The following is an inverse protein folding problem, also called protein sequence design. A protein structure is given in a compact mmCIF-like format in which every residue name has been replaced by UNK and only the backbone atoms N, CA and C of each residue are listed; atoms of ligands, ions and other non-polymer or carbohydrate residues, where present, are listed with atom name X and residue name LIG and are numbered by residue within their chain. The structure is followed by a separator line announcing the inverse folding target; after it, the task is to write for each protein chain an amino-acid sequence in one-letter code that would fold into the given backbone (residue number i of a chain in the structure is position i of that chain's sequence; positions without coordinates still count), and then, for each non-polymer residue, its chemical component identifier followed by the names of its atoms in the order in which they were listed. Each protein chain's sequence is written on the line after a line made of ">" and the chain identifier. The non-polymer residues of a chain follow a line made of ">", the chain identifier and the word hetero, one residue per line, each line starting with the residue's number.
data_IF_501672165646
#
_entry.id   IF_501672165646
#
_cell.length_a   1.000
_cell.length_b   1.000
_cell.length_c   1.000
_cell.angle_alpha   90.00
_cell.angle_beta   90.00
_cell.angle_gamma   90.00
#
_symmetry.space_group_name_H-M   'P 1'
#
loop_
_entity.id
_entity.type
_entity.pdbx_description
1 polymer ?
#
# COMPACT_ATOMS: atom_id res chain seq x y z
N UNK A 1 -29.92 -3.95 7.09
CA UNK A 1 -28.29 -4.27 6.86
C UNK A 1 -28.53 -6.07 7.44
N UNK A 2 -27.60 -6.41 6.93
CA UNK A 2 -27.55 -7.87 7.39
C UNK A 2 -26.31 -8.00 8.47
N UNK A 3 -26.74 -9.56 9.27
CA UNK A 3 -26.30 -8.92 10.41
C UNK A 3 -25.19 -10.92 10.28
N UNK A 4 -24.25 -10.69 10.88
CA UNK A 4 -23.15 -11.78 11.07
C UNK A 4 -22.60 -12.06 12.41
N UNK A 5 -22.70 -13.12 12.80
CA UNK A 5 -21.96 -13.58 14.30
C UNK A 5 -20.65 -13.59 14.03
N UNK A 6 -19.49 -12.81 14.72
CA UNK A 6 -17.90 -13.44 14.75
C UNK A 6 -17.42 -13.35 16.03
N UNK A 7 -16.74 -14.40 16.43
CA UNK A 7 -15.70 -14.79 17.50
C UNK A 7 -14.41 -13.98 17.09
N UNK A 8 -14.38 -12.86 18.24
CA UNK A 8 -13.21 -12.55 18.71
C UNK A 8 -12.40 -12.51 19.22
N UNK A 9 -11.03 -12.66 19.27
CA UNK A 9 -9.89 -12.98 20.13
C UNK A 9 -9.99 -12.05 21.21
N UNK A 10 -10.08 -12.75 22.68
CA UNK A 10 -9.16 -11.94 23.95
C UNK A 10 -8.86 -9.89 23.38
N UNK A 11 -8.16 -10.14 22.86
CA UNK A 11 -7.24 -8.71 22.36
C UNK A 11 -7.91 -8.40 21.22
N UNK A 12 -8.83 -8.35 20.67
CA UNK A 12 -9.56 -8.02 19.60
C UNK A 12 -10.83 -7.34 20.54
N UNK A 13 -11.39 -8.03 21.44
CA UNK A 13 -12.58 -7.80 21.83
C UNK A 13 -12.21 -6.79 22.71
N UNK A 14 -11.21 -7.07 23.21
CA UNK A 14 -10.51 -5.44 24.22
C UNK A 14 -10.16 -4.08 23.71
N UNK A 15 -9.83 -4.40 22.37
CA UNK A 15 -9.27 -3.46 21.53
C UNK A 15 -10.68 -2.61 21.05
N UNK A 16 -12.07 -3.22 20.69
CA UNK A 16 -12.98 -2.96 19.99
C UNK A 16 -14.04 -2.34 21.54
N UNK A 17 -13.61 -3.08 22.31
CA UNK A 17 -14.35 -2.62 23.98
C UNK A 17 -13.93 -1.05 24.05
N UNK A 18 -12.34 -1.17 24.27
CA UNK A 18 -11.70 0.52 24.23
C UNK A 18 -12.30 1.31 23.25
N UNK A 19 -12.36 1.46 22.09
CA UNK A 19 -12.93 2.04 21.26
C UNK A 19 -14.04 2.87 21.21
N UNK A 20 -15.11 1.84 22.07
CA UNK A 20 -16.29 2.21 22.21
C UNK A 20 -16.23 3.12 23.63
N UNK A 21 -15.16 2.59 24.75
CA UNK A 21 -15.47 3.26 25.53
C UNK A 21 -14.81 4.65 25.46
N UNK A 22 -13.87 4.76 24.57
CA UNK A 22 -13.39 6.50 24.49
C UNK A 22 -14.02 6.81 23.48
N UNK A 23 -15.29 6.57 23.14
CA UNK A 23 -16.58 7.43 22.27
C UNK A 23 -15.67 7.44 20.76
N UNK A 24 -14.74 6.84 20.56
CA UNK A 24 -14.29 6.66 19.17
C UNK A 24 -15.25 6.03 18.13
N UNK A 25 -15.87 5.13 18.59
CA UNK A 25 -17.25 4.66 17.97
C UNK A 25 -18.37 4.58 19.21
N UNK A 26 -19.79 4.58 18.14
CA UNK A 26 -20.22 4.24 18.90
C UNK A 26 -21.25 2.98 19.61
N UNK A 27 -20.59 1.99 19.02
CA UNK A 27 -20.76 0.38 19.32
C UNK A 27 -19.73 -0.42 18.27
N UNK A 28 -19.55 -1.97 18.70
CA UNK A 28 -18.73 -2.87 18.28
C UNK A 28 -19.08 -3.37 16.95
N UNK A 29 -20.30 -2.93 16.44
CA UNK A 29 -20.74 -3.35 15.02
C UNK A 29 -20.72 -2.37 14.08
N UNK A 30 -20.34 -1.05 14.37
CA UNK A 30 -19.32 0.56 13.55
C UNK A 30 -18.25 0.16 14.11
N UNK A 31 -17.66 -0.30 14.90
CA UNK A 31 -15.96 -0.74 14.65
C UNK A 31 -15.55 -1.63 13.60
N UNK A 32 -16.46 -2.35 14.09
CA UNK A 32 -16.20 -4.12 12.83
C UNK A 32 -16.45 -3.85 11.58
N UNK A 33 -17.54 -2.61 10.91
CA UNK A 33 -17.59 -2.28 9.48
C UNK A 33 -16.29 -1.56 9.21
N UNK A 34 -15.99 -0.93 10.38
CA UNK A 34 -14.73 0.54 9.87
C UNK A 34 -13.75 -0.91 9.81
N UNK A 35 -13.14 -1.57 10.57
CA UNK A 35 -12.42 -2.48 10.16
C UNK A 35 -12.32 -3.20 8.90
N UNK A 36 -13.29 -3.49 8.41
CA UNK A 36 -13.60 -4.35 7.13
C UNK A 36 -13.46 -3.15 5.71
N UNK A 37 -13.81 -1.69 5.86
CA UNK A 37 -13.79 -1.16 4.73
C UNK A 37 -12.05 -0.78 4.77
N UNK A 38 -11.59 -0.71 6.42
CA UNK A 38 -10.10 -0.81 6.05
C UNK A 38 -9.06 -1.95 5.22
N UNK A 39 -9.38 -2.95 5.78
CA UNK A 39 -9.72 -4.03 5.17
C UNK A 39 -9.32 -4.24 3.43
N UNK A 40 -10.63 -4.40 3.18
CA UNK A 40 -11.18 -3.57 1.49
C UNK A 40 -9.97 -2.61 1.31
N UNK A 41 -9.85 -1.78 1.50
CA UNK A 41 -9.03 -0.24 1.54
C UNK A 41 -7.76 -0.99 1.19
N UNK A 42 -6.68 -1.83 1.81
CA UNK A 42 -5.71 -2.06 2.05
C UNK A 42 -5.91 -3.08 1.03
N UNK A 43 -6.44 -4.41 0.43
CA UNK A 43 -6.95 -5.39 -0.31
C UNK A 43 -6.47 -4.60 -2.29
N UNK A 44 -7.41 -3.60 -2.01
CA UNK A 44 -7.46 -2.50 -3.39
C UNK A 44 -6.06 -1.74 -3.71
N UNK A 45 -5.45 -1.54 -2.32
CA UNK A 45 -4.07 -0.16 -2.84
C UNK A 45 -2.95 -2.04 -3.06
N UNK A 46 -3.08 -2.38 -2.56
CA UNK A 46 -2.21 -4.03 -3.20
C UNK A 46 -2.33 -4.21 -4.45
N UNK A 47 -3.32 -4.14 -4.78
CA UNK A 47 -4.06 -4.67 -6.39
C UNK A 47 -3.60 -3.60 -7.39
N UNK A 48 -3.57 -2.20 -6.50
CA UNK A 48 -3.41 -1.59 -7.80
C UNK A 48 -1.80 -1.31 -7.92
N UNK A 49 -1.01 -1.05 -6.88
CA UNK A 49 0.65 -1.49 -6.87
C UNK A 49 1.41 -2.47 -7.64
N UNK A 50 0.51 -3.95 -7.65
CA UNK A 50 0.89 -4.65 -8.52
C UNK A 50 0.37 -4.52 -9.63
N UNK A 51 -0.57 -3.97 -9.79
CA UNK A 51 -0.97 -3.42 -11.34
C UNK A 51 0.33 -2.52 -11.95
N UNK A 52 0.76 -1.53 -11.27
CA UNK A 52 1.79 -0.38 -11.63
C UNK A 52 2.84 -1.22 -11.85
N UNK A 53 3.32 -2.23 -10.74
CA UNK A 53 4.82 -2.51 -10.71
C UNK A 53 4.62 -3.65 -12.08
N UNK A 54 3.86 -4.23 -12.58
CA UNK A 54 3.68 -5.17 -13.59
C UNK A 54 4.04 -4.15 -14.93
N UNK A 55 2.90 -3.08 -14.93
CA UNK A 55 2.89 -1.87 -16.39
C UNK A 55 4.19 -1.58 -16.45
N UNK A 56 5.09 -1.11 -14.96
CA UNK A 56 6.47 -0.51 -15.08
C UNK A 56 7.14 -1.48 -15.35
N UNK A 57 6.99 -2.93 -15.02
CA UNK A 57 8.09 -3.34 -15.74
C UNK A 57 7.53 -4.09 -17.34
N UNK A 58 6.48 -3.97 -18.03
CA UNK A 58 6.52 -4.57 -18.69
C UNK A 58 6.76 -3.21 -19.94
N UNK A 59 7.33 -1.72 -19.51
CA UNK A 59 7.08 -0.73 -20.02
C UNK A 59 9.03 -0.53 -20.11
N UNK A 60 9.73 -1.35 -19.12
CA UNK A 60 11.11 -1.47 -18.92
C UNK A 60 11.42 -2.72 -20.05
N UNK A 61 10.58 -3.65 -20.26
CA UNK A 61 11.14 -4.83 -20.66
C UNK A 61 11.38 -4.09 -22.85
N UNK A 62 10.00 -3.41 -22.98
CA UNK A 62 10.01 -2.61 -24.43
C UNK A 62 11.06 -1.70 -24.59
N UNK A 63 11.52 -0.82 -23.29
CA UNK A 63 12.40 0.25 -23.85
C UNK A 63 13.77 -0.74 -24.34
N UNK A 64 14.05 -2.15 -23.40
CA UNK A 64 15.33 -2.89 -23.69
C UNK A 64 15.21 -3.62 -24.94
N UNK A 65 14.24 -3.84 -25.34
CA UNK A 65 13.86 -5.01 -27.10
C UNK A 65 13.92 -4.20 -27.78
N UNK A 66 13.94 -2.54 -27.44
CA UNK A 66 13.84 -0.89 -28.27
C UNK A 66 15.05 -0.40 -28.69
N UNK A 67 15.99 -1.25 -27.75
CA UNK A 67 17.60 -0.50 -27.25
C UNK A 67 17.33 0.71 -27.18
N UNK A 68 16.37 1.08 -26.13
CA UNK A 68 16.46 2.19 -25.31
C UNK A 68 16.81 2.24 -23.71
N UNK A 69 17.97 1.97 -23.98
CA UNK A 69 18.74 1.88 -22.66
C UNK A 69 20.26 2.40 -22.77
N UNK A 70 21.13 2.57 -21.44
CA UNK A 70 22.45 2.50 -21.72
C UNK A 70 22.65 2.05 -20.84
N UNK A 71 23.99 1.40 -21.42
CA UNK A 71 25.32 0.80 -20.30
C UNK A 71 25.91 1.58 -19.09
N UNK A 72 25.75 1.17 -18.19
CA UNK A 72 26.73 2.38 -17.03
C UNK A 72 27.07 1.21 -16.10
N UNK A 73 28.08 1.12 -15.93
CA UNK A 73 29.02 1.01 -14.72
C UNK A 73 29.08 1.32 -13.46
N UNK A 74 29.20 0.85 -12.69
CA UNK A 74 28.77 1.33 -11.05
C UNK A 74 29.36 3.01 -10.72
N UNK A 75 30.96 3.39 -11.67
CA UNK A 75 30.91 4.80 -11.08
C UNK A 75 30.08 5.94 -11.96
N UNK A 76 30.01 5.49 -13.55
CA UNK A 76 28.97 6.04 -14.28
C UNK A 76 27.52 6.08 -13.31
N UNK A 77 26.82 4.96 -12.62
CA UNK A 77 25.52 5.00 -12.10
C UNK A 77 25.63 5.81 -10.96
N UNK A 78 26.79 5.53 -9.91
CA UNK A 78 26.82 6.78 -8.85
C UNK A 78 26.60 8.12 -9.03
N UNK A 79 27.57 8.72 -10.61
CA UNK A 79 28.25 9.87 -11.15
C UNK A 79 26.19 10.50 -11.38
N UNK A 80 25.82 9.35 -11.93
CA UNK A 80 24.21 9.59 -12.48
C UNK A 80 23.11 10.23 -11.23
N UNK A 81 23.01 9.14 -10.19
CA UNK A 81 22.58 9.30 -9.03
C UNK A 81 22.78 10.25 -8.27
N UNK A 82 23.61 10.86 -8.20
CA UNK A 82 24.14 11.94 -7.28
C UNK A 82 23.64 13.39 -8.09
N UNK A 83 23.29 13.54 -9.32
CA UNK A 83 22.46 14.43 -10.17
C UNK A 83 21.35 14.07 -10.23
N UNK A 84 20.57 13.12 -10.15
CA UNK A 84 19.43 13.11 -9.97
C UNK A 84 18.68 13.42 -8.68
N UNK A 85 19.68 13.34 -7.60
CA UNK A 85 19.05 13.17 -6.49
C UNK A 85 18.94 15.18 -5.72
N UNK A 86 19.97 15.67 -6.67
CA UNK A 86 19.80 16.93 -6.40
C UNK A 86 18.72 18.10 -7.91
N UNK A 87 18.13 17.51 -8.13
CA UNK A 87 17.18 17.58 -9.39
C UNK A 87 15.53 17.45 -8.33
N UNK A 88 15.55 16.75 -7.38
CA UNK A 88 14.21 16.64 -7.21
C UNK A 88 14.06 17.27 -5.38
N UNK A 89 15.08 18.32 -5.32
CA UNK A 89 15.19 18.98 -4.04
C UNK A 89 14.52 20.69 -4.37
N UNK A 90 14.71 21.10 -5.82
CA UNK A 90 13.75 22.29 -6.05
C UNK A 90 12.03 22.90 -6.47
#
# INVERSE_FOLDING_TARGET
>A
MPTRNVNLTDDQDAFVEKMVKTGKYQNASEAMRDAVRGLQQRWKEDELKLELLRKSIDAGIADLDSGQYDDMDEAELETWLGKTGNAAGA
#
